data_IF_966236518360
#
_entry.id   IF_966236518360
#
_cell.length_a   1.000
_cell.length_b   1.000
_cell.length_c   1.000
_cell.angle_alpha   90.00
_cell.angle_beta   90.00
_cell.angle_gamma   90.00
#
_symmetry.space_group_name_H-M   'P 1'
#
loop_
_entity.id
_entity.type
_entity.pdbx_description
1 polymer ?
#
# COMPACT_ATOMS: atom_id res chain seq x y z
N UNK A 1 -41.00 -71.15 -35.40
CA UNK A 1 -41.90 -70.12 -34.19
C UNK A 1 -40.96 -69.44 -33.44
N UNK A 2 -41.06 -68.17 -33.89
CA UNK A 2 -40.15 -67.06 -32.57
C UNK A 2 -39.16 -66.49 -32.64
N UNK A 3 -38.66 -65.17 -32.18
CA UNK A 3 -37.90 -64.34 -31.54
C UNK A 3 -36.44 -64.03 -32.85
N UNK A 4 -36.06 -63.38 -32.84
CA UNK A 4 -36.59 -61.68 -32.56
C UNK A 4 -36.30 -60.71 -33.19
N UNK A 5 -37.00 -59.52 -33.37
CA UNK A 5 -36.20 -58.54 -34.46
C UNK A 5 -35.44 -57.49 -34.11
N UNK A 6 -34.74 -57.47 -35.28
CA UNK A 6 -33.85 -56.35 -35.06
C UNK A 6 -34.10 -55.01 -34.60
N UNK A 7 -33.10 -54.68 -33.95
CA UNK A 7 -32.93 -53.45 -33.38
C UNK A 7 -32.03 -52.13 -33.75
N UNK A 8 -32.79 -51.28 -34.37
CA UNK A 8 -32.00 -50.04 -35.20
C UNK A 8 -32.96 -48.69 -34.88
N UNK A 9 -32.95 -48.38 -33.98
CA UNK A 9 -33.83 -47.35 -33.55
C UNK A 9 -32.63 -46.19 -33.50
N UNK A 10 -33.08 -45.10 -34.23
CA UNK A 10 -32.60 -43.84 -34.30
C UNK A 10 -31.39 -43.19 -34.02
N UNK A 11 -30.80 -42.49 -34.66
CA UNK A 11 -29.59 -41.11 -34.97
C UNK A 11 -30.83 -40.16 -34.58
N UNK A 12 -30.68 -39.42 -32.89
CA UNK A 12 -30.62 -38.65 -32.51
C UNK A 12 -29.86 -37.77 -31.88
N UNK A 13 -28.93 -37.09 -32.51
CA UNK A 13 -27.65 -36.48 -32.15
C UNK A 13 -28.26 -35.18 -32.25
N UNK A 14 -28.79 -34.59 -30.89
CA UNK A 14 -29.09 -33.55 -30.36
C UNK A 14 -28.44 -32.62 -29.10
N UNK A 15 -27.91 -31.89 -29.88
CA UNK A 15 -27.48 -30.97 -28.56
C UNK A 15 -26.78 -29.46 -29.03
N UNK A 16 -27.19 -28.84 -29.32
CA UNK A 16 -27.20 -27.06 -29.76
C UNK A 16 -25.62 -26.70 -29.20
N UNK A 17 -24.69 -26.68 -30.41
CA UNK A 17 -23.93 -26.12 -30.55
C UNK A 17 -23.62 -24.77 -30.88
N UNK A 18 -24.56 -23.77 -30.87
CA UNK A 18 -24.60 -22.52 -31.13
C UNK A 18 -25.51 -21.48 -30.22
N UNK A 19 -25.63 -21.93 -28.90
CA UNK A 19 -26.14 -20.76 -27.85
C UNK A 19 -25.33 -19.47 -27.95
N UNK A 20 -25.49 -18.52 -28.42
CA UNK A 20 -25.01 -17.31 -27.67
C UNK A 20 -24.45 -17.23 -26.41
N UNK A 21 -23.64 -17.46 -25.51
CA UNK A 21 -23.39 -17.19 -24.39
C UNK A 21 -23.44 -15.78 -23.54
N UNK A 22 -24.81 -15.49 -23.55
CA UNK A 22 -24.41 -14.30 -22.96
C UNK A 22 -24.53 -13.76 -21.66
N UNK A 23 -22.99 -13.84 -21.99
CA UNK A 23 -22.93 -12.97 -20.29
C UNK A 23 -22.39 -13.57 -18.99
N UNK A 24 -21.52 -14.47 -19.06
CA UNK A 24 -20.42 -15.23 -18.26
C UNK A 24 -19.43 -13.82 -18.29
N UNK A 25 -19.73 -12.30 -18.47
CA UNK A 25 -18.69 -11.63 -17.68
C UNK A 25 -17.81 -12.44 -16.22
N UNK A 26 -17.16 -12.49 -16.42
CA UNK A 26 -16.26 -12.93 -15.34
C UNK A 26 -16.39 -10.89 -14.41
N UNK A 27 -16.75 -11.41 -13.29
CA UNK A 27 -17.15 -10.15 -12.81
C UNK A 27 -15.06 -10.24 -12.28
N UNK A 28 -14.85 -9.69 -13.08
CA UNK A 28 -13.03 -9.14 -12.37
C UNK A 28 -13.73 -8.43 -11.45
N UNK A 29 -13.68 -8.90 -10.05
CA UNK A 29 -13.86 -8.13 -8.55
C UNK A 29 -12.99 -7.30 -8.95
N UNK A 30 -13.27 -5.94 -9.52
CA UNK A 30 -11.92 -4.81 -9.21
C UNK A 30 -11.91 -4.85 -7.80
N UNK A 31 -11.07 -5.58 -7.19
CA UNK A 31 -9.80 -5.23 -5.52
C UNK A 31 -10.01 -3.69 -5.54
N UNK A 32 -10.64 -3.44 -4.92
CA UNK A 32 -10.57 -1.58 -4.38
C UNK A 32 -9.24 -1.95 -3.67
N UNK A 33 -8.01 -2.03 -4.56
CA UNK A 33 -6.83 -1.55 -3.89
C UNK A 33 -6.42 -0.39 -3.48
N UNK A 34 -7.27 0.50 -3.49
CA UNK A 34 -7.59 1.65 -2.27
C UNK A 34 -8.54 2.02 -1.49
N UNK A 35 -9.04 0.89 -0.83
CA UNK A 35 -9.68 1.03 0.42
C UNK A 35 -9.64 0.73 1.45
N UNK A 36 -8.09 0.01 1.60
CA UNK A 36 -7.44 -0.47 2.73
C UNK A 36 -6.42 0.65 3.28
N UNK A 37 -6.59 1.91 2.47
CA UNK A 37 -5.29 2.87 3.32
C UNK A 37 -6.06 3.32 4.58
N UNK A 38 -5.30 3.16 5.61
CA UNK A 38 -4.80 3.73 6.82
C UNK A 38 -4.29 5.36 7.62
N UNK A 39 -4.84 6.19 7.67
CA UNK A 39 -3.98 7.09 7.79
C UNK A 39 -3.31 6.94 9.07
N UNK A 40 -2.15 7.74 9.11
CA UNK A 40 -1.32 7.46 10.44
C UNK A 40 -1.85 8.45 11.75
N UNK A 41 -1.12 7.58 12.88
CA UNK A 41 -1.76 8.00 14.04
C UNK A 41 -1.56 9.89 14.30
N UNK A 42 -0.77 10.41 13.60
CA UNK A 42 -0.80 12.47 13.44
C UNK A 42 -1.35 12.66 12.28
N UNK A 43 -2.26 12.10 11.53
CA UNK A 43 -3.12 12.58 10.59
C UNK A 43 -3.83 13.80 11.67
N UNK A 44 -4.03 14.65 10.74
CA UNK A 44 -4.94 15.83 11.15
C UNK A 44 -4.14 16.27 12.91
N UNK A 45 -3.09 16.12 13.40
CA UNK A 45 -1.95 16.50 14.87
C UNK A 45 -1.10 17.10 13.72
N UNK A 46 -0.54 17.66 15.03
CA UNK A 46 0.80 18.57 15.18
C UNK A 46 2.05 17.40 14.91
N UNK A 47 2.77 17.81 13.30
CA UNK A 47 3.70 16.79 13.01
C UNK A 47 4.69 17.57 13.29
N UNK A 48 4.97 17.37 14.67
CA UNK A 48 6.81 18.06 15.14
C UNK A 48 7.45 17.29 15.34
N UNK A 49 8.84 17.28 15.90
CA UNK A 49 9.98 16.21 15.20
C UNK A 49 9.64 14.99 16.25
N UNK A 50 8.77 15.30 17.90
CA UNK A 50 8.74 14.81 18.71
C UNK A 50 7.82 13.43 18.04
N UNK A 51 6.60 13.75 17.22
CA UNK A 51 5.90 12.79 16.34
C UNK A 51 6.48 12.16 15.55
N UNK A 52 7.71 12.52 14.89
CA UNK A 52 8.47 11.85 13.85
C UNK A 52 9.26 10.60 14.43
N UNK A 53 9.92 11.30 15.48
CA UNK A 53 10.43 9.97 16.36
C UNK A 53 9.60 9.30 17.21
N UNK A 54 8.59 9.27 17.57
CA UNK A 54 7.94 8.40 17.87
C UNK A 54 7.16 7.16 16.72
N UNK A 55 6.95 8.34 15.55
CA UNK A 55 7.11 7.40 14.47
C UNK A 55 7.98 6.49 13.58
N UNK A 56 8.81 7.22 13.93
CA UNK A 56 10.00 6.23 13.23
C UNK A 56 10.55 5.20 14.56
N UNK A 57 10.47 4.89 15.64
CA UNK A 57 10.95 4.20 16.87
C UNK A 57 9.98 3.01 16.65
N UNK A 58 8.36 3.26 15.97
CA UNK A 58 7.30 1.88 15.29
C UNK A 58 7.37 1.47 14.17
N UNK A 59 8.33 2.09 13.47
CA UNK A 59 8.66 1.62 11.87
C UNK A 59 9.55 0.45 11.94
N UNK A 60 9.19 -0.27 11.09
CA UNK A 60 9.28 -1.38 10.60
C UNK A 60 9.72 -1.51 9.34
N UNK A 61 11.44 -1.44 9.06
CA UNK A 61 11.84 -1.23 7.68
C UNK A 61 11.11 -2.85 6.64
N UNK A 62 11.18 -3.86 7.69
CA UNK A 62 10.75 -5.29 6.97
C UNK A 62 9.45 -5.56 6.48
N UNK A 63 8.59 -4.60 7.53
CA UNK A 63 7.36 -4.85 7.10
C UNK A 63 6.84 -4.03 5.78
N UNK A 64 5.87 -4.36 5.15
CA UNK A 64 5.62 -3.63 4.01
C UNK A 64 5.14 -1.76 4.32
N UNK A 65 5.04 -0.59 3.53
CA UNK A 65 4.80 0.45 4.26
C UNK A 65 3.74 0.68 3.78
N UNK A 66 3.22 1.44 4.92
CA UNK A 66 1.74 1.54 5.05
C UNK A 66 1.60 3.28 5.77
N UNK A 67 0.23 3.37 6.15
CA UNK A 67 -0.02 4.72 7.08
C UNK A 67 0.57 4.55 8.54
N UNK A 68 0.51 3.09 8.76
CA UNK A 68 1.13 3.07 10.47
C UNK A 68 2.72 2.29 10.31
N UNK A 69 2.92 2.05 9.10
CA UNK A 69 4.59 1.61 8.94
C UNK A 69 5.36 2.85 7.99
N UNK A 70 5.87 3.29 8.16
CA UNK A 70 6.52 4.28 6.97
C UNK A 70 7.81 5.30 7.70
N UNK A 71 8.89 5.17 7.14
CA UNK A 71 10.23 6.50 7.98
C UNK A 71 9.61 7.49 7.76
N UNK A 72 9.48 8.09 8.92
CA UNK A 72 8.87 9.67 8.77
C UNK A 72 10.17 10.64 7.77
N UNK A 73 11.60 10.18 8.28
CA UNK A 73 12.68 11.37 8.32
C UNK A 73 13.20 10.59 6.72
N UNK A 74 12.82 9.69 6.10
CA UNK A 74 13.16 9.55 4.24
C UNK A 74 12.90 10.82 3.46
N UNK A 75 13.47 11.06 2.83
CA UNK A 75 13.00 12.14 1.22
C UNK A 75 12.88 11.44 -0.26
N UNK A 76 11.72 11.92 -0.50
CA UNK A 76 11.12 11.22 -1.77
C UNK A 76 11.21 12.15 -2.81
N UNK A 77 11.63 12.31 -3.96
CA UNK A 77 11.89 13.34 -4.41
C UNK A 77 12.54 15.32 -3.87
N UNK A 78 13.41 14.86 -3.16
CA UNK A 78 13.76 16.16 -2.47
C UNK A 78 12.70 16.67 -0.81
N UNK A 79 10.99 15.78 -0.88
CA UNK A 79 10.33 16.15 -0.01
C UNK A 79 10.18 14.82 1.31
N UNK A 80 9.73 15.32 1.97
CA UNK A 80 9.30 14.68 3.44
C UNK A 80 7.98 14.20 2.85
N UNK A 81 7.79 13.13 3.36
CA UNK A 81 6.12 12.12 3.61
C UNK A 81 5.45 13.04 4.49
N UNK A 82 4.16 13.04 4.64
CA UNK A 82 3.09 13.42 5.27
C UNK A 82 3.05 12.70 6.55
N UNK A 83 2.12 12.94 7.76
CA UNK A 83 1.83 12.52 8.97
C UNK A 83 1.24 10.73 8.58
N UNK A 84 0.87 10.24 7.03
CA UNK A 84 0.81 8.86 6.89
C UNK A 84 1.71 8.55 6.25
N UNK A 85 2.64 8.72 5.55
CA UNK A 85 3.90 8.23 4.76
C UNK A 85 3.42 8.60 3.62
N UNK A 86 2.38 9.81 3.20
CA UNK A 86 2.07 9.48 1.68
C UNK A 86 3.27 10.85 1.06
N UNK A 87 3.76 10.86 -0.03
CA UNK A 87 4.51 12.12 -0.38
C UNK A 87 3.70 13.04 -1.05
N UNK A 88 4.08 14.31 -1.04
CA UNK A 88 3.56 15.67 -1.65
C UNK A 88 3.08 15.29 -3.54
N UNK A 89 2.02 15.30 -4.55
CA UNK A 89 1.96 14.91 -5.21
C UNK A 89 1.44 13.33 -5.15
N UNK A 90 1.53 12.51 -4.56
CA UNK A 90 0.52 11.37 -4.31
C UNK A 90 -0.64 11.13 -3.89
N UNK A 91 -1.63 10.34 -4.05
CA UNK A 91 -2.60 10.37 -3.56
C UNK A 91 -3.00 10.04 -2.65
N UNK A 92 -4.25 10.86 -1.69
CA UNK A 92 -4.07 11.09 -0.60
C UNK A 92 -3.34 12.24 0.54
N UNK A 93 -2.48 12.37 -0.22
CA UNK A 93 -1.60 13.20 0.15
C UNK A 93 -1.99 14.32 1.20
N UNK A 94 -2.07 14.67 2.44
CA UNK A 94 -1.96 15.60 3.61
C UNK A 94 -0.88 16.88 3.78
N UNK A 95 -1.30 17.98 3.81
CA UNK A 95 -0.26 18.64 4.02
C UNK A 95 -0.41 19.06 5.78
N UNK A 96 0.49 18.33 6.48
CA UNK A 96 0.56 18.02 8.24
C UNK A 96 0.66 19.54 8.55
N UNK A 97 0.11 19.91 9.45
CA UNK A 97 0.38 20.48 10.43
C UNK A 97 1.33 20.52 11.20
N UNK A 98 2.06 21.97 11.15
CA UNK A 98 3.94 22.02 11.72
C UNK A 98 3.83 23.12 12.49
N UNK A 99 4.40 22.88 13.57
CA UNK A 99 4.77 23.78 15.11
C UNK A 99 6.01 25.00 14.46
N UNK A 100 6.21 25.69 15.31
CA UNK A 100 7.53 27.04 14.92
C UNK A 100 8.29 26.16 15.20
N UNK A 101 9.37 26.44 14.04
CA UNK A 101 10.54 26.33 14.28
C UNK A 101 12.01 27.10 14.24
N UNK A 102 12.66 27.46 15.62
CA UNK A 102 13.59 28.58 15.62
C UNK A 102 15.27 27.61 15.46
N UNK A 103 16.00 28.59 15.56
CA UNK A 103 17.56 28.09 15.11
C UNK A 103 17.89 27.58 16.38
N UNK A 104 17.66 26.64 17.56
CA UNK A 104 17.89 26.13 18.43
C UNK A 104 17.42 24.53 17.54
N UNK A 105 16.30 24.38 17.58
CA UNK A 105 15.51 23.45 17.55
C UNK A 105 15.97 22.60 16.17
N UNK A 106 16.56 23.73 15.20
CA UNK A 106 17.05 23.34 14.05
C UNK A 106 18.59 22.87 13.70
N UNK A 107 19.20 22.97 14.72
CA UNK A 107 20.79 22.59 15.48
C UNK A 107 20.00 20.80 15.87
N UNK A 108 19.28 21.10 16.51
CA UNK A 108 19.18 19.94 17.68
C UNK A 108 18.85 18.47 16.27
N UNK A 109 17.55 19.15 15.39
CA UNK A 109 17.32 18.21 14.69
C UNK A 109 18.38 17.51 13.97
N UNK A 110 19.63 18.66 13.56
CA UNK A 110 20.71 18.21 12.36
C UNK A 110 21.33 17.62 12.83
N UNK A 111 22.13 17.42 14.76
CA UNK A 111 22.38 16.66 15.49
C UNK A 111 21.51 15.09 15.63
N UNK A 112 21.02 14.95 15.52
CA UNK A 112 19.52 13.78 15.12
C UNK A 112 19.40 13.44 14.25
N UNK A 113 19.82 13.80 12.76
CA UNK A 113 20.06 13.33 11.79
C UNK A 113 21.56 12.37 11.50
N UNK A 114 22.42 13.67 12.12
CA UNK A 114 23.44 13.09 12.03
C UNK A 114 23.78 11.61 12.73
N UNK A 115 23.02 11.40 13.76
CA UNK A 115 23.18 10.33 14.96
C UNK A 115 22.36 9.22 14.00
N UNK A 116 21.18 9.65 13.16
CA UNK A 116 20.40 7.83 12.50
C UNK A 116 21.17 8.00 11.46
N UNK A 117 22.11 9.03 10.29
CA UNK A 117 22.55 8.33 9.46
C UNK A 117 24.01 7.84 10.30
N UNK A 118 24.77 7.80 10.80
CA UNK A 118 25.82 6.90 11.67
C UNK A 118 25.34 5.29 12.08
N UNK A 119 23.64 6.04 12.62
CA UNK A 119 23.00 4.12 13.08
C UNK A 119 21.49 4.00 12.73
N UNK A 120 21.93 3.76 11.29
CA UNK A 120 20.00 3.16 10.38
C UNK A 120 19.72 1.95 11.43
N UNK A 121 18.71 1.96 11.08
CA UNK A 121 17.67 1.07 11.61
C UNK A 121 18.12 -0.06 11.08
N UNK A 122 18.03 -1.12 11.55
CA UNK A 122 18.24 -2.34 10.97
C UNK A 122 17.59 -3.06 9.84
N UNK A 123 18.03 -2.78 8.45
CA UNK A 123 16.55 -2.89 7.18
C UNK A 123 16.27 -1.72 6.63
N UNK A 124 16.93 -1.01 7.14
CA UNK A 124 16.45 0.51 6.73
C UNK A 124 17.81 0.22 5.09
N UNK A 125 18.02 -0.46 4.44
CA UNK A 125 18.68 -0.24 2.98
C UNK A 125 17.54 0.02 2.06
N UNK A 126 18.25 0.50 0.92
CA UNK A 126 17.71 1.68 -0.19
C UNK A 126 16.81 0.44 -0.89
N UNK A 127 15.41 0.66 -0.81
CA UNK A 127 14.63 -0.36 -1.21
C UNK A 127 14.43 -1.23 -0.22
N UNK A 128 14.10 -1.13 0.44
CA UNK A 128 12.98 -1.67 1.63
C UNK A 128 11.98 -1.65 1.89
N UNK A 129 10.96 -2.68 2.46
CA UNK A 129 9.41 -2.98 2.24
C UNK A 129 8.93 -1.96 3.11
N UNK A 130 9.11 -1.38 3.85
CA UNK A 130 9.06 0.03 4.72
C UNK A 130 9.36 1.28 4.30
N UNK A 131 9.89 1.07 3.22
CA UNK A 131 11.10 2.34 2.33
C UNK A 131 9.84 2.78 1.28
N UNK A 132 9.97 4.40 1.09
CA UNK A 132 9.62 4.96 -0.10
C UNK A 132 10.47 4.21 -1.37
N UNK A 133 9.98 3.73 -2.59
CA UNK A 133 10.03 2.83 -4.03
C UNK A 133 9.73 3.64 -5.22
#
# INVERSE_FOLDING_TARGET
MSAKTVLCMSLLASASAFAPTFGTRSVTRSTNLFSDFVYGEYDDKLWDNDAKKATYDKWDPSAPRSGLNFNPFETFGGNSPDASGVFPGQPRYKDPSRGDINFTQMMAERAEADERAANPKPGSEPGCAGCAN
#
